data_IF_301983000353
#
_entry.id   IF_301983000353
#
_cell.length_a   1.000
_cell.length_b   1.000
_cell.length_c   1.000
_cell.angle_alpha   90.00
_cell.angle_beta   90.00
_cell.angle_gamma   90.00
#
_symmetry.space_group_name_H-M   'P 1'
#
loop_
_entity.id
_entity.type
_entity.pdbx_description
1 polymer ?
#
# COMPACT_ATOMS: atom_id res chain seq x y z
N UNK A 1 -41.16 8.50 -58.18
CA UNK A 1 -40.28 9.39 -57.42
C UNK A 1 -39.82 8.46 -55.66
N UNK A 2 -38.46 7.15 -55.99
CA UNK A 2 -38.25 6.25 -54.83
C UNK A 2 -37.30 7.07 -53.80
N UNK A 3 -37.57 8.17 -52.98
CA UNK A 3 -36.32 8.63 -51.91
C UNK A 3 -35.95 6.99 -51.23
N UNK A 4 -34.33 7.04 -51.64
CA UNK A 4 -33.71 6.43 -50.46
C UNK A 4 -33.21 6.67 -49.76
N UNK A 5 -33.59 6.22 -48.30
CA UNK A 5 -33.00 6.81 -46.85
C UNK A 5 -31.55 5.93 -47.73
N UNK A 6 -30.58 6.55 -47.42
CA UNK A 6 -29.00 5.86 -47.46
C UNK A 6 -28.34 6.27 -46.21
N UNK A 7 -28.88 6.20 -44.80
CA UNK A 7 -28.31 6.71 -43.88
C UNK A 7 -28.21 6.00 -42.39
N UNK A 8 -28.25 5.05 -42.92
CA UNK A 8 -28.56 4.05 -42.08
C UNK A 8 -27.74 2.77 -41.47
N UNK A 9 -26.03 3.39 -42.01
CA UNK A 9 -24.91 2.49 -42.49
C UNK A 9 -23.55 3.19 -41.65
N UNK A 10 -23.50 4.10 -41.22
CA UNK A 10 -22.76 4.92 -40.34
C UNK A 10 -23.16 4.91 -38.80
N UNK A 11 -22.79 3.67 -38.12
CA UNK A 11 -22.92 4.27 -36.18
C UNK A 11 -21.84 5.13 -36.50
N UNK A 12 -22.36 6.12 -35.89
CA UNK A 12 -21.55 7.69 -35.45
C UNK A 12 -20.96 6.84 -34.35
N UNK A 13 -19.98 6.53 -33.89
CA UNK A 13 -19.18 5.95 -32.61
C UNK A 13 -19.27 7.73 -32.06
N UNK A 14 -20.65 7.60 -30.65
CA UNK A 14 -20.81 8.63 -30.15
C UNK A 14 -19.37 8.39 -29.38
N UNK A 15 -18.61 9.56 -29.06
CA UNK A 15 -17.66 9.44 -27.92
C UNK A 15 -18.46 9.93 -26.63
N UNK A 16 -18.89 8.78 -25.97
CA UNK A 16 -19.63 8.91 -24.65
C UNK A 16 -19.20 9.46 -23.50
N UNK A 17 -17.33 9.75 -23.96
CA UNK A 17 -16.74 9.58 -22.93
C UNK A 17 -15.14 10.39 -22.95
N UNK A 18 -15.27 12.10 -23.03
CA UNK A 18 -14.44 12.67 -22.91
C UNK A 18 -13.03 12.98 -22.25
N UNK A 19 -11.92 12.06 -22.69
CA UNK A 19 -11.06 11.27 -22.11
C UNK A 19 -10.75 12.55 -21.38
N UNK A 20 -10.42 12.81 -20.39
CA UNK A 20 -9.71 13.96 -19.61
C UNK A 20 -8.07 14.41 -20.19
N UNK A 21 -8.38 15.97 -20.23
CA UNK A 21 -7.19 16.65 -21.04
C UNK A 21 -5.93 16.25 -20.43
N UNK A 22 -4.66 16.51 -20.38
CA UNK A 22 -3.54 16.97 -19.96
C UNK A 22 -3.49 17.84 -18.78
N UNK A 23 -4.17 18.62 -19.10
CA UNK A 23 -4.29 19.44 -17.68
C UNK A 23 -4.72 19.13 -16.49
N UNK A 24 -5.63 18.36 -16.80
CA UNK A 24 -6.59 17.18 -15.38
C UNK A 24 -5.63 16.33 -15.06
N UNK A 25 -4.14 15.22 -15.75
CA UNK A 25 -3.48 14.88 -15.38
C UNK A 25 -2.23 15.12 -14.63
N UNK A 26 -1.64 16.19 -15.30
CA UNK A 26 -0.51 17.35 -14.71
C UNK A 26 -0.98 17.65 -13.17
N UNK A 27 -2.31 18.66 -12.77
CA UNK A 27 -2.97 18.67 -11.35
C UNK A 27 -2.93 17.78 -10.79
N UNK A 28 -3.75 16.22 -10.98
CA UNK A 28 -3.77 15.26 -10.42
C UNK A 28 -2.08 14.76 -9.70
N UNK A 29 -1.07 14.69 -10.80
CA UNK A 29 -0.08 14.65 -10.35
C UNK A 29 0.40 15.28 -8.94
N UNK A 30 0.40 16.66 -9.36
CA UNK A 30 0.93 17.95 -8.41
C UNK A 30 0.39 17.45 -7.46
N UNK A 31 -1.38 17.41 -7.50
CA UNK A 31 -2.06 17.18 -6.05
C UNK A 31 -1.16 15.77 -5.30
N UNK A 32 -0.85 14.66 -6.03
CA UNK A 32 -0.63 13.82 -5.11
C UNK A 32 1.04 13.65 -4.68
N UNK A 33 1.93 15.23 -5.33
CA UNK A 33 3.02 15.51 -4.76
C UNK A 33 2.47 16.20 -3.07
N UNK A 34 1.20 16.93 -2.99
CA UNK A 34 1.19 17.47 -2.25
C UNK A 34 1.01 16.85 -0.81
N UNK A 35 0.94 17.82 0.40
CA UNK A 35 0.64 16.93 1.71
C UNK A 35 -0.88 17.23 1.68
N UNK A 36 -1.35 15.09 1.99
CA UNK A 36 -2.77 14.90 1.97
C UNK A 36 -2.79 13.72 3.08
N UNK A 37 -3.66 13.29 2.76
CA UNK A 37 -4.42 12.03 3.29
C UNK A 37 -4.23 10.97 2.54
N UNK A 38 -3.41 10.24 2.54
CA UNK A 38 -3.40 9.34 1.14
C UNK A 38 -4.31 7.70 0.96
N UNK A 39 -4.82 8.04 -0.10
CA UNK A 39 -5.26 6.36 -0.36
C UNK A 39 -4.42 5.14 -0.92
N UNK A 40 -4.68 3.81 -0.33
CA UNK A 40 -3.85 3.08 -0.32
C UNK A 40 -4.41 1.57 -0.32
N UNK A 41 -4.00 0.50 -0.97
CA UNK A 41 -4.68 -0.78 -0.89
C UNK A 41 -3.74 -2.13 -1.56
N UNK A 42 -4.17 -3.30 -1.25
CA UNK A 42 -3.52 -4.15 -1.36
C UNK A 42 -3.90 -4.63 -2.59
N UNK A 43 -3.34 -4.63 -3.82
CA UNK A 43 -4.23 -5.04 -4.79
C UNK A 43 -3.74 -6.58 -5.26
N UNK A 44 -4.83 -7.49 -5.30
CA UNK A 44 -4.64 -9.11 -5.74
C UNK A 44 -5.12 -8.71 -7.48
N UNK A 45 -5.39 -10.10 -7.95
CA UNK A 45 -5.77 -10.65 -9.02
C UNK A 45 -5.58 -9.89 -10.46
N UNK A 46 -4.28 -8.99 -10.47
CA UNK A 46 -3.51 -8.34 -11.26
C UNK A 46 -3.21 -9.10 -12.57
N UNK A 47 -3.79 -8.10 -13.71
CA UNK A 47 -4.11 -9.19 -15.24
C UNK A 47 -3.64 -8.08 -16.24
N UNK A 48 -3.72 -6.96 -15.87
CA UNK A 48 -3.48 -6.18 -16.30
C UNK A 48 -4.13 -6.10 -18.06
N UNK A 49 -5.45 -6.85 -18.50
CA UNK A 49 -6.22 -6.96 -19.31
C UNK A 49 -7.38 -7.66 -18.73
N UNK A 50 -8.43 -7.50 -19.26
CA UNK A 50 -9.67 -8.38 -19.62
C UNK A 50 -10.69 -7.50 -20.04
N UNK A 51 -11.91 -7.81 -19.95
CA UNK A 51 -13.22 -7.41 -20.57
C UNK A 51 -13.41 -5.81 -19.60
N UNK A 52 -13.44 -5.70 -18.41
CA UNK A 52 -13.51 -4.93 -17.80
C UNK A 52 -12.07 -4.52 -16.96
N UNK A 53 -12.04 -3.31 -16.37
CA UNK A 53 -10.95 -2.95 -15.66
C UNK A 53 -10.42 -3.24 -14.06
N UNK A 54 -11.16 -4.27 -13.72
CA UNK A 54 -11.11 -4.75 -12.19
C UNK A 54 -9.58 -5.35 -12.11
N UNK A 55 -9.11 -6.06 -13.12
CA UNK A 55 -7.66 -6.58 -12.73
C UNK A 55 -6.95 -5.25 -13.47
N UNK A 56 -6.99 -4.65 -13.61
CA UNK A 56 -6.22 -3.34 -14.19
C UNK A 56 -6.27 -2.38 -13.37
N UNK A 57 -4.56 -1.18 -12.83
CA UNK A 57 -4.36 -0.37 -12.11
C UNK A 57 -4.50 0.77 -13.09
N UNK A 58 -5.46 0.79 -14.05
CA UNK A 58 -5.86 2.24 -14.71
C UNK A 58 -7.36 1.95 -14.40
N UNK A 59 -8.16 1.04 -13.78
CA UNK A 59 -9.49 1.22 -13.15
C UNK A 59 -9.09 1.31 -11.91
N UNK A 60 -8.20 2.19 -11.31
CA UNK A 60 -8.21 2.16 -9.69
C UNK A 60 -8.63 3.92 -10.03
N UNK A 61 -9.13 4.30 -8.62
CA UNK A 61 -9.89 5.99 -8.62
C UNK A 61 -8.16 6.52 -8.77
N UNK A 62 -8.39 7.61 -9.74
CA UNK A 62 -7.37 8.45 -10.14
C UNK A 62 -6.64 9.03 -8.95
N UNK A 63 -7.35 9.26 -7.92
CA UNK A 63 -6.96 9.70 -6.81
C UNK A 63 -5.74 8.35 -5.33
N UNK A 64 -6.24 7.32 -6.09
CA UNK A 64 -5.25 6.58 -5.72
C UNK A 64 -3.53 6.76 -5.31
N UNK A 65 -2.99 7.01 -4.35
CA UNK A 65 -1.40 7.80 -4.40
C UNK A 65 -0.12 6.18 -4.50
N UNK A 66 -1.08 4.91 -4.30
CA UNK A 66 0.15 3.86 -4.46
C UNK A 66 -0.59 2.68 -3.92
N UNK A 67 -0.60 1.39 -4.83
CA UNK A 67 -0.93 0.23 -4.20
C UNK A 67 0.61 -1.11 -3.80
N UNK A 68 0.19 -1.85 -3.24
CA UNK A 68 1.09 -2.90 -2.72
C UNK A 68 0.71 -3.98 -4.06
N UNK A 69 1.56 -4.45 -4.58
CA UNK A 69 1.04 -5.83 -5.27
C UNK A 69 1.32 -7.03 -4.47
N UNK A 70 -0.58 -7.28 -4.09
CA UNK A 70 -0.37 -8.43 -3.18
C UNK A 70 0.03 -10.06 -4.34
N UNK A 71 0.17 -10.67 -4.56
CA UNK A 71 0.76 -12.05 -4.52
C UNK A 71 1.50 -11.69 -6.22
N UNK A 72 1.11 -11.93 -7.07
CA UNK A 72 1.99 -12.29 -8.43
C UNK A 72 3.08 -11.25 -9.15
N UNK A 73 3.87 -10.49 -7.91
CA UNK A 73 4.72 -9.09 -8.21
C UNK A 73 5.73 -10.17 -9.02
N UNK A 74 6.13 -11.54 -9.29
CA UNK A 74 7.23 -11.83 -10.20
C UNK A 74 6.88 -12.08 -11.99
N UNK A 75 7.68 -12.27 -12.88
CA UNK A 75 7.62 -12.93 -14.38
C UNK A 75 6.25 -11.92 -14.73
N UNK A 76 6.59 -10.90 -14.61
CA UNK A 76 5.33 -10.31 -15.17
C UNK A 76 5.28 -9.98 -16.97
N UNK A 77 4.14 -10.06 -17.08
CA UNK A 77 3.66 -10.20 -18.61
C UNK A 77 4.08 -8.70 -19.06
N UNK A 78 4.15 -8.96 -20.42
CA UNK A 78 4.05 -7.19 -21.19
C UNK A 78 2.35 -6.37 -20.78
N UNK A 79 1.54 -7.11 -20.90
CA UNK A 79 0.22 -6.06 -20.43
C UNK A 79 0.30 -5.58 -18.76
N UNK A 80 1.00 -6.82 -17.92
CA UNK A 80 0.88 -6.23 -16.49
C UNK A 80 2.05 -4.68 -16.68
N UNK A 81 3.17 -4.99 -17.57
CA UNK A 81 4.56 -4.18 -17.37
C UNK A 81 3.54 -2.89 -17.95
N UNK A 82 3.12 -3.02 -19.12
CA UNK A 82 2.69 -1.90 -19.87
C UNK A 82 1.46 -1.04 -18.83
N UNK A 83 0.94 -1.81 -18.39
CA UNK A 83 -0.83 -1.22 -17.55
C UNK A 83 0.13 -0.48 -16.13
N UNK A 84 0.96 -1.16 -15.38
CA UNK A 84 1.73 -0.53 -14.27
C UNK A 84 2.67 0.81 -15.07
N UNK A 85 2.75 0.66 -16.12
CA UNK A 85 3.56 1.81 -16.59
C UNK A 85 2.93 3.06 -17.20
N UNK A 86 1.36 2.66 -17.14
CA UNK A 86 0.39 4.03 -18.00
C UNK A 86 -0.19 4.45 -16.82
N UNK A 87 -0.26 3.63 -15.31
CA UNK A 87 -1.04 4.22 -14.55
C UNK A 87 -0.28 5.40 -13.59
N UNK A 88 1.52 5.00 -13.88
CA UNK A 88 2.47 5.60 -12.84
C UNK A 88 2.14 6.99 -13.92
N UNK A 89 2.31 7.13 -15.79
CA UNK A 89 2.85 8.14 -16.43
C UNK A 89 1.36 8.79 -16.55
N UNK A 90 0.61 8.48 -16.61
CA UNK A 90 -0.91 8.95 -16.45
C UNK A 90 -1.33 9.87 -15.49
N UNK A 91 -1.39 8.92 -14.46
CA UNK A 91 -2.37 9.06 -12.79
C UNK A 91 -1.27 9.21 -12.09
N UNK A 92 -0.01 9.15 -11.97
CA UNK A 92 0.94 9.03 -11.17
C UNK A 92 0.80 8.39 -9.59
N UNK A 93 0.19 6.86 -9.85
CA UNK A 93 -0.35 6.08 -8.66
C UNK A 93 1.10 5.20 -8.91
N UNK A 94 1.68 4.62 -8.16
CA UNK A 94 2.77 3.67 -8.04
C UNK A 94 2.24 2.77 -7.29
N UNK A 95 3.09 1.49 -8.15
CA UNK A 95 3.25 0.17 -7.43
C UNK A 95 4.14 -0.67 -6.66
N UNK A 96 4.26 -1.00 -5.71
CA UNK A 96 4.84 -1.44 -4.97
C UNK A 96 4.90 -2.81 -4.97
N UNK A 97 6.16 -3.62 -4.51
CA UNK A 97 6.47 -4.90 -4.44
C UNK A 97 5.93 -5.31 -3.10
N UNK A 98 5.61 -6.31 -2.86
CA UNK A 98 5.20 -6.75 -1.32
C UNK A 98 4.95 -7.96 -1.37
N UNK A 99 5.38 -8.63 0.32
CA UNK A 99 5.59 -9.92 0.19
C UNK A 99 5.45 -10.22 2.05
N UNK A 100 5.29 -10.69 2.49
CA UNK A 100 5.23 -11.02 4.14
C UNK A 100 7.40 -11.49 4.11
N UNK A 101 7.64 -10.97 5.42
CA UNK A 101 9.04 -10.99 5.45
C UNK A 101 9.56 -12.05 6.53
N UNK A 102 9.76 -13.10 6.96
CA UNK A 102 9.66 -13.68 8.06
C UNK A 102 11.31 -14.39 8.26
N UNK A 103 11.63 -14.81 7.38
CA UNK A 103 13.20 -14.88 6.90
C UNK A 103 14.41 -14.44 6.14
N UNK A 104 15.64 -14.40 6.31
CA UNK A 104 16.71 -14.12 4.93
C UNK A 104 15.97 -15.20 3.64
N UNK A 105 15.88 -14.72 2.68
CA UNK A 105 15.25 -14.87 1.13
C UNK A 105 13.83 -15.44 1.06
N UNK A 106 13.42 -15.19 2.00
CA UNK A 106 11.81 -15.25 1.51
C UNK A 106 11.32 -14.74 0.32
N UNK A 107 10.98 -15.63 -0.54
CA UNK A 107 10.13 -15.15 -1.60
C UNK A 107 11.45 -15.05 -2.95
N UNK A 108 12.86 -14.66 -2.58
CA UNK A 108 13.87 -14.85 -3.76
C UNK A 108 14.67 -16.22 -3.14
N UNK A 109 14.97 -16.61 -2.79
CA UNK A 109 15.51 -18.30 -2.76
C UNK A 109 14.89 -18.91 -3.88
N UNK A 110 15.57 -19.17 -4.65
CA UNK A 110 15.70 -20.53 -5.87
C UNK A 110 15.06 -21.87 -5.20
N UNK A 111 14.76 -22.27 -6.58
CA UNK A 111 13.67 -23.39 -5.49
C UNK A 111 14.73 -24.60 -5.08
N UNK A 112 15.27 -24.81 -6.12
CA UNK A 112 16.38 -25.55 -5.52
C UNK A 112 17.54 -25.58 -4.37
N UNK A 113 17.42 -24.27 -3.78
CA UNK A 113 17.73 -24.14 -2.29
C UNK A 113 17.25 -23.53 -1.41
N UNK A 114 15.95 -24.05 -1.66
CA UNK A 114 14.57 -23.61 -0.31
C UNK A 114 15.29 -24.71 0.71
N UNK A 115 15.63 -25.66 0.79
CA UNK A 115 15.93 -26.58 1.58
C UNK A 115 17.33 -26.15 2.31
N UNK A 116 18.28 -25.82 1.87
CA UNK A 116 19.53 -25.19 2.62
C UNK A 116 19.48 -23.44 2.24
N UNK A 117 18.32 -22.90 2.38
CA UNK A 117 18.58 -21.52 2.37
C UNK A 117 19.30 -20.24 2.77
N UNK A 118 19.96 -21.21 4.15
CA UNK A 118 20.92 -19.92 5.40
C UNK A 118 21.93 -20.07 4.29
N UNK A 119 22.57 -20.81 3.55
CA UNK A 119 23.65 -21.46 3.40
C UNK A 119 24.14 -20.80 1.94
N UNK A 120 22.60 -20.70 0.85
CA UNK A 120 22.63 -19.77 -0.19
C UNK A 120 22.99 -18.58 -0.12
N UNK A 121 22.12 -17.92 1.40
CA UNK A 121 22.60 -16.90 0.89
C UNK A 121 23.35 -16.50 2.40
N UNK A 122 24.38 -17.55 2.57
CA UNK A 122 25.36 -16.99 3.07
C UNK A 122 25.45 -16.95 4.97
N UNK A 123 23.98 -17.08 5.82
CA UNK A 123 23.94 -17.39 7.01
C UNK A 123 24.36 -18.24 7.50
N UNK A 124 25.26 -17.79 8.61
CA UNK A 124 25.71 -18.93 9.94
C UNK A 124 25.11 -18.76 10.85
N UNK A 125 24.66 -19.83 11.66
CA UNK A 125 24.05 -19.60 13.13
C UNK A 125 25.58 -18.99 14.47
N UNK A 126 25.12 -18.32 15.04
CA UNK A 126 26.05 -17.63 16.17
C UNK A 126 27.41 -16.87 15.31
N UNK A 127 27.15 -16.44 14.26
CA UNK A 127 28.26 -15.85 13.19
C UNK A 127 27.52 -13.85 12.83
N UNK A 128 27.76 -13.42 13.55
CA UNK A 128 26.56 -12.32 13.37
C UNK A 128 27.57 -11.26 12.12
N UNK A 129 28.88 -11.16 11.83
CA UNK A 129 29.03 -10.82 10.62
C UNK A 129 28.79 -11.78 9.37
N UNK A 130 28.44 -13.12 9.23
CA UNK A 130 27.94 -13.44 8.09
C UNK A 130 25.94 -13.52 8.25
N UNK A 131 25.57 -13.18 9.12
CA UNK A 131 24.38 -13.05 9.55
C UNK A 131 24.30 -11.67 8.96
N UNK A 132 25.02 -10.39 9.23
CA UNK A 132 24.43 -9.33 8.89
C UNK A 132 24.95 -9.08 7.23
N UNK A 133 26.07 -9.71 6.37
CA UNK A 133 26.44 -10.34 5.10
C UNK A 133 24.98 -11.03 4.11
N UNK A 134 24.30 -12.31 4.96
CA UNK A 134 23.41 -12.40 4.28
C UNK A 134 22.17 -11.49 4.19
N UNK A 135 21.63 -11.16 5.20
CA UNK A 135 20.66 -9.92 5.45
C UNK A 135 20.97 -8.82 4.13
N UNK A 136 21.96 -8.15 4.11
CA UNK A 136 22.73 -7.22 3.07
C UNK A 136 21.90 -7.93 1.49
N UNK A 137 22.73 -8.96 1.56
CA UNK A 137 22.48 -9.56 0.10
C UNK A 137 20.99 -9.98 -0.17
N UNK A 138 20.46 -10.53 0.66
CA UNK A 138 19.09 -10.42 0.32
C UNK A 138 18.03 -8.95 0.03
N UNK A 139 18.69 -8.01 1.33
CA UNK A 139 18.18 -6.29 1.08
C UNK A 139 18.45 -5.95 -0.56
N UNK A 140 19.30 -6.45 -0.83
CA UNK A 140 20.07 -5.88 -1.95
C UNK A 140 19.01 -6.38 -3.39
N UNK A 141 18.68 -8.26 -3.08
CA UNK A 141 18.35 -8.49 -4.26
C UNK A 141 16.94 -8.46 -4.72
N UNK A 142 16.06 -8.08 -3.28
CA UNK A 142 14.51 -7.34 -3.28
C UNK A 142 15.06 -5.80 -3.96
N UNK A 143 15.85 -5.12 -3.72
CA UNK A 143 16.28 -3.34 -4.29
C UNK A 143 16.29 -4.30 -5.99
N UNK A 144 17.61 -5.23 -5.95
CA UNK A 144 17.53 -5.46 -8.06
C UNK A 144 16.30 -5.92 -8.38
N UNK A 145 15.25 -6.39 -7.97
CA UNK A 145 13.94 -6.93 -8.19
C UNK A 145 12.76 -6.15 -8.62
N UNK A 146 13.10 -4.70 -7.82
CA UNK A 146 12.57 -3.58 -7.78
C UNK A 146 12.91 -3.01 -9.33
N UNK A 147 14.11 -3.24 -9.29
CA UNK A 147 14.47 -2.42 -10.40
C UNK A 147 14.62 -3.25 -12.04
N UNK A 148 14.69 -4.60 -11.46
CA UNK A 148 14.24 -5.34 -12.55
C UNK A 148 12.81 -5.54 -13.36
N UNK A 149 11.53 -5.14 -12.38
CA UNK A 149 10.23 -5.32 -12.61
C UNK A 149 10.02 -4.05 -12.72
N UNK A 150 10.99 -3.22 -12.45
CA UNK A 150 10.39 -1.20 -12.31
C UNK A 150 9.37 -0.82 -11.60
N UNK A 151 9.49 -1.73 -10.33
CA UNK A 151 8.03 -1.38 -8.91
C UNK A 151 9.24 0.19 -8.64
N UNK A 152 8.11 0.94 -8.00
CA UNK A 152 7.82 2.49 -7.06
C UNK A 152 8.59 2.02 -5.56
N UNK A 153 8.58 1.26 -5.08
CA UNK A 153 9.42 0.42 -3.76
C UNK A 153 8.57 -0.79 -3.51
N UNK A 154 8.97 -1.08 -2.21
CA UNK A 154 8.87 -1.83 -1.34
C UNK A 154 7.87 -1.81 -0.15
N UNK A 155 7.16 -2.74 -0.26
CA UNK A 155 6.09 -3.06 1.14
C UNK A 155 6.60 -4.22 1.93
N UNK A 156 6.98 -3.91 3.22
CA UNK A 156 7.36 -4.64 4.23
C UNK A 156 6.20 -5.52 4.92
N UNK A 157 5.69 -6.61 4.50
CA UNK A 157 4.86 -7.20 5.27
C UNK A 157 5.72 -7.69 6.74
N UNK A 158 5.02 -7.21 7.53
CA UNK A 158 5.81 -7.02 8.84
C UNK A 158 4.82 -8.28 10.12
N UNK A 159 4.78 -9.55 10.04
CA UNK A 159 3.99 -10.31 11.47
C UNK A 159 4.48 -10.99 12.05
N UNK A 160 5.73 -10.59 12.71
CA UNK A 160 6.59 -11.86 14.28
C UNK A 160 5.54 -11.90 14.76
N UNK A 161 4.46 -11.32 15.81
CA UNK A 161 3.59 -12.01 16.54
C UNK A 161 2.37 -12.27 16.46
N UNK A 162 2.41 -12.31 14.89
CA UNK A 162 0.94 -12.31 13.99
C UNK A 162 0.55 -13.48 13.45
N UNK A 163 1.96 -14.53 13.31
CA UNK A 163 1.82 -15.78 12.98
C UNK A 163 2.78 -16.13 11.35
N UNK A 164 4.01 -15.16 11.21
CA UNK A 164 4.93 -15.03 10.57
C UNK A 164 6.29 -14.56 11.17
N UNK A 165 6.70 -15.71 12.63
CA UNK A 165 8.18 -16.03 12.99
C UNK A 165 9.51 -16.17 12.19
N UNK A 166 10.56 -15.74 12.41
CA UNK A 166 10.94 -16.26 11.49
C UNK A 166 13.08 -15.63 12.03
N UNK A 167 13.83 -16.37 11.17
CA UNK A 167 14.94 -15.76 11.42
C UNK A 167 15.83 -13.91 10.88
N UNK A 168 14.97 -13.10 10.57
CA UNK A 168 14.92 -12.41 10.36
C UNK A 168 13.84 -11.38 10.99
N UNK A 169 12.57 -11.51 10.87
CA UNK A 169 11.11 -10.80 11.48
C UNK A 169 11.59 -10.92 12.81
N UNK A 170 11.87 -12.04 13.99
CA UNK A 170 11.66 -12.46 15.23
C UNK A 170 12.71 -11.60 16.02
N UNK A 171 13.88 -10.53 15.08
CA UNK A 171 15.30 -10.50 15.64
C UNK A 171 15.17 -8.69 15.36
N UNK A 172 14.82 -7.89 15.79
CA UNK A 172 14.60 -6.53 15.98
C UNK A 172 16.42 -5.80 15.53
N UNK A 173 17.19 -6.62 16.01
CA UNK A 173 19.11 -6.45 15.22
C UNK A 173 18.62 -6.60 13.58
N UNK A 174 18.38 -7.48 13.24
CA UNK A 174 18.51 -8.20 12.32
C UNK A 174 17.32 -7.40 11.22
N UNK A 175 16.36 -6.67 11.57
CA UNK A 175 14.98 -5.95 11.14
C UNK A 175 16.33 -4.64 10.91
N UNK A 176 16.28 -4.13 11.49
CA UNK A 176 17.61 -3.33 11.44
C UNK A 176 18.21 -3.18 10.32
N UNK A 177 19.49 -3.83 10.78
CA UNK A 177 20.37 -4.74 9.55
C UNK A 177 19.57 -4.20 8.22
N UNK A 178 18.71 -5.08 8.09
CA UNK A 178 17.92 -5.53 6.84
C UNK A 178 16.92 -3.65 6.42
N UNK A 179 16.52 -3.22 7.37
CA UNK A 179 15.86 -1.55 6.92
C UNK A 179 16.87 -0.70 6.32
N UNK A 180 18.45 -1.15 7.05
CA UNK A 180 19.33 0.11 6.78
C UNK A 180 19.80 0.21 5.20
N UNK A 181 19.59 -1.47 4.90
CA UNK A 181 20.48 -2.54 3.78
C UNK A 181 19.22 -1.70 2.60
N UNK A 182 18.29 -1.78 2.93
CA UNK A 182 16.79 -1.21 1.74
C UNK A 182 17.20 0.32 1.51
N UNK A 183 16.97 0.82 2.42
CA UNK A 183 17.17 2.64 2.61
C UNK A 183 17.93 3.03 2.02
N UNK A 184 19.65 2.25 1.69
CA UNK A 184 20.80 3.09 0.66
C UNK A 184 20.23 2.96 -0.82
N UNK A 185 19.05 2.15 -1.23
CA UNK A 185 18.29 2.41 -2.54
C UNK A 185 17.04 2.52 -2.54
N UNK A 186 16.23 2.55 -1.55
CA UNK A 186 14.69 3.27 -1.51
C UNK A 186 14.11 3.88 -0.14
N UNK A 187 13.05 3.71 -0.58
CA UNK A 187 12.49 5.26 0.97
C UNK A 187 13.27 5.91 0.93
N UNK A 188 12.95 6.96 2.24
CA UNK A 188 13.34 8.42 2.20
C UNK A 188 14.80 9.08 2.49
N UNK A 189 15.78 8.06 2.86
CA UNK A 189 17.09 8.08 2.91
C UNK A 189 17.40 8.13 1.89
N UNK A 190 17.42 7.61 0.58
CA UNK A 190 17.83 6.82 -0.46
C UNK A 190 18.18 7.93 -1.46
N UNK A 191 17.00 8.94 -1.27
CA UNK A 191 16.85 10.38 -2.33
C UNK A 191 16.31 10.35 -3.29
N UNK A 192 15.63 8.27 -3.87
CA UNK A 192 15.75 7.71 -5.23
C UNK A 192 13.90 8.17 -5.72
N UNK A 193 13.27 8.66 -4.40
CA UNK A 193 11.99 9.03 -4.79
C UNK A 193 10.76 7.35 -4.93
N UNK A 194 11.81 6.44 -4.22
CA UNK A 194 11.30 5.12 -4.58
C UNK A 194 10.64 5.26 -3.15
N UNK A 195 9.47 4.29 -2.79
CA UNK A 195 9.07 4.14 -1.18
C UNK A 195 9.07 3.56 -0.59
N UNK A 196 9.70 3.13 0.64
CA UNK A 196 9.72 2.08 1.69
C UNK A 196 8.91 2.03 2.57
N UNK A 197 8.01 1.00 2.48
CA UNK A 197 6.75 1.32 3.67
C UNK A 197 6.45 -0.55 4.25
N UNK A 198 6.15 -0.48 5.66
CA UNK A 198 6.08 -1.05 6.33
C UNK A 198 4.36 -1.46 6.77
N UNK A 199 4.22 -2.99 6.53
CA UNK A 199 2.78 -2.67 6.54
C UNK A 199 2.79 -4.26 7.93
N UNK A 200 1.23 -4.51 8.67
CA UNK A 200 1.30 -5.38 9.96
C UNK A 200 1.87 -4.62 11.28
N UNK A 201 2.90 -4.47 11.57
CA UNK A 201 3.28 -4.59 13.13
C UNK A 201 4.31 -3.55 13.05
N UNK A 202 3.98 -2.00 12.82
CA UNK A 202 4.96 -1.20 12.89
C UNK A 202 5.46 -0.84 14.31
N UNK A 203 4.38 -0.90 15.56
CA UNK A 203 5.11 -0.69 16.91
C UNK A 203 5.84 -2.15 17.71
N UNK A 204 6.03 -2.71 16.76
CA UNK A 204 6.63 -4.07 17.35
C UNK A 204 8.49 -3.86 16.51
N UNK A 205 8.82 -3.26 15.29
CA UNK A 205 10.24 -3.22 14.75
C UNK A 205 11.04 -2.05 15.36
N UNK A 206 11.97 -2.55 15.19
CA UNK A 206 13.48 -1.92 16.15
C UNK A 206 13.44 -0.16 15.75
N UNK A 207 12.92 0.76 16.84
CA UNK A 207 13.20 2.02 17.06
C UNK A 207 13.19 2.56 15.85
N UNK A 208 15.16 2.05 15.65
CA UNK A 208 15.89 3.07 14.74
C UNK A 208 15.62 3.14 13.08
N UNK A 209 14.34 1.84 12.72
CA UNK A 209 13.80 1.92 11.25
C UNK A 209 13.22 2.88 11.07
N UNK A 210 12.44 3.80 12.16
CA UNK A 210 11.39 4.67 11.55
C UNK A 210 11.66 5.66 10.71
N UNK A 211 13.07 6.19 10.79
CA UNK A 211 13.44 7.65 9.77
C UNK A 211 13.89 7.12 7.96
N UNK A 212 13.91 5.27 8.00
CA UNK A 212 13.92 5.01 6.91
C UNK A 212 12.33 4.66 5.77
N UNK A 213 11.70 4.75 6.56
CA UNK A 213 10.06 4.96 6.21
C UNK A 213 9.48 5.36 5.74
N UNK A 214 8.63 5.41 4.50
CA UNK A 214 7.35 6.62 4.19
C UNK A 214 5.98 6.38 4.68
N UNK A 215 5.62 5.31 5.17
CA UNK A 215 4.52 5.43 6.05
C UNK A 215 4.21 3.72 6.44
N UNK A 216 3.71 3.99 7.58
CA UNK A 216 3.12 3.25 8.11
C UNK A 216 2.14 2.66 7.71
N UNK A 217 1.90 1.42 7.62
CA UNK A 217 0.56 0.61 7.13
C UNK A 217 -0.26 -0.18 8.35
N UNK A 218 -1.39 0.20 8.68
CA UNK A 218 -1.82 -1.12 10.07
C UNK A 218 -3.43 -1.74 9.59
N UNK A 219 -3.16 -3.33 9.58
CA UNK A 219 -4.57 -4.23 9.44
C UNK A 219 -5.08 -3.86 10.68
N UNK A 220 -5.79 -2.48 10.44
CA UNK A 220 -6.88 -2.39 11.27
C UNK A 220 -8.43 -2.70 11.30
N UNK A 221 -8.22 -4.25 10.59
CA UNK A 221 -9.46 -4.75 10.15
C UNK A 221 -10.54 -4.64 11.11
N UNK A 222 -11.75 -4.51 10.49
CA UNK A 222 -12.52 -5.44 11.83
C UNK A 222 -12.99 -6.59 11.46
N UNK A 223 -13.14 -7.14 12.97
CA UNK A 223 -13.47 -8.43 13.01
C UNK A 223 -14.71 -8.39 14.34
N UNK A 224 -14.83 -9.51 14.31
CA UNK A 224 -16.46 -9.97 15.19
C UNK A 224 -16.81 -8.79 16.50
N UNK A 225 -15.91 -8.26 16.67
CA UNK A 225 -16.12 -6.69 17.86
C UNK A 225 -16.03 -5.78 17.10
N UNK A 226 -16.31 -5.33 15.86
CA UNK A 226 -16.04 -3.97 15.63
C UNK A 226 -14.92 -3.23 15.15
N UNK A 227 -14.88 -1.84 15.39
CA UNK A 227 -13.93 -1.29 15.20
C UNK A 227 -14.38 0.17 15.59
N UNK A 228 -13.54 1.09 15.92
CA UNK A 228 -13.66 2.72 16.61
C UNK A 228 -12.71 3.45 16.29
N UNK A 229 -12.78 4.59 16.51
CA UNK A 229 -12.10 5.99 16.93
C UNK A 229 -11.07 5.50 17.82
N UNK A 230 -11.29 5.23 19.23
CA UNK A 230 -10.81 4.70 20.19
C UNK A 230 -10.18 3.11 19.87
N UNK A 231 -10.29 2.32 19.30
CA UNK A 231 -9.27 1.06 18.92
C UNK A 231 -8.10 1.98 17.95
N UNK A 232 -8.53 2.83 16.95
CA UNK A 232 -7.66 3.45 16.38
C UNK A 232 -6.36 4.50 17.14
N UNK A 233 -7.12 5.31 18.21
CA UNK A 233 -5.90 5.88 19.01
C UNK A 233 -5.27 5.43 19.63
N UNK A 234 -5.80 3.80 20.16
CA UNK A 234 -4.79 2.85 20.67
C UNK A 234 -3.53 2.26 20.31
N UNK A 235 -3.87 1.84 18.86
CA UNK A 235 -3.32 1.14 17.73
C UNK A 235 -2.42 2.63 17.46
N UNK A 236 -2.39 3.75 16.87
CA UNK A 236 -1.30 4.59 16.98
C UNK A 236 -0.55 5.32 18.11
N UNK A 237 -0.90 5.44 19.52
CA UNK A 237 0.08 5.18 20.82
C UNK A 237 0.72 4.01 20.63
N UNK A 238 0.58 3.04 20.43
CA UNK A 238 1.55 2.16 20.40
C UNK A 238 2.47 2.37 19.16
N UNK A 239 2.47 2.26 18.10
CA UNK A 239 3.55 2.94 17.16
C UNK A 239 3.92 4.78 17.65
N UNK A 240 3.45 5.21 18.49
CA UNK A 240 4.26 6.15 18.65
C UNK A 240 4.90 5.99 19.74
N UNK A 241 4.89 5.45 20.79
CA UNK A 241 5.24 4.72 21.72
C UNK A 241 6.68 3.57 21.45
N UNK A 242 6.76 3.05 20.41
CA UNK A 242 7.45 2.59 19.65
C UNK A 242 8.80 3.41 19.13
N UNK A 243 8.20 4.28 18.62
CA UNK A 243 9.22 5.36 18.20
C UNK A 243 9.51 6.58 18.67
N UNK A 244 9.22 6.32 20.33
CA UNK A 244 9.51 7.68 21.20
C UNK A 244 11.23 8.28 21.15
N UNK A 245 11.60 9.22 20.47
CA UNK A 245 12.78 9.64 20.71
C UNK A 245 13.31 9.68 19.89
N UNK A 246 13.03 9.07 18.25
CA UNK A 246 13.24 8.59 17.31
C UNK A 246 12.42 9.74 16.23
N UNK A 247 11.05 9.59 16.07
CA UNK A 247 10.27 10.28 15.65
C UNK A 247 9.75 11.17 16.52
N UNK A 248 9.29 12.34 15.86
CA UNK A 248 8.19 13.34 16.76
C UNK A 248 6.77 12.49 16.38
N UNK A 249 5.80 12.18 17.57
CA UNK A 249 4.73 11.63 17.45
C UNK A 249 3.69 12.24 16.57
N UNK A 250 3.32 13.61 15.75
CA UNK A 250 2.91 14.28 14.38
C UNK A 250 3.45 13.55 13.47
N UNK A 251 4.79 13.28 13.38
CA UNK A 251 5.29 12.92 12.37
C UNK A 251 4.29 10.96 12.26
N UNK A 252 4.86 10.00 13.40
CA UNK A 252 3.98 9.13 13.31
C UNK A 252 2.78 9.09 12.39
N UNK A 253 1.94 9.70 13.22
CA UNK A 253 0.61 10.18 12.99
C UNK A 253 0.39 10.53 11.39
N UNK A 254 1.31 11.38 10.62
CA UNK A 254 1.56 11.68 9.35
C UNK A 254 1.61 10.47 8.53
N UNK A 255 2.33 9.57 8.87
CA UNK A 255 2.73 8.86 8.24
C UNK A 255 1.55 6.87 8.43
N UNK A 256 0.95 7.53 9.14
CA UNK A 256 -0.21 6.48 9.52
C UNK A 256 -1.01 6.21 8.65
N UNK A 257 -1.28 5.16 7.99
CA UNK A 257 -2.29 4.58 7.28
C UNK A 257 -2.99 3.25 7.96
N UNK A 258 -4.48 3.51 8.43
CA UNK A 258 -5.55 2.42 8.62
C UNK A 258 -6.11 1.51 6.99
N UNK A 259 -6.15 0.87 7.39
CA UNK A 259 -6.68 -0.22 6.45
C UNK A 259 -8.00 -1.29 6.99
N UNK A 260 -8.69 -1.09 5.98
CA UNK A 260 -10.32 -2.53 6.30
C UNK A 260 -9.72 -3.85 5.47
N UNK A 261 -9.79 -4.94 5.68
CA UNK A 261 -10.30 -5.59 5.28
C UNK A 261 -11.64 -6.39 3.98
N UNK A 262 -11.40 -5.86 2.37
CA UNK A 262 -12.27 -6.23 1.53
C UNK A 262 -12.67 -7.48 1.48
N UNK A 263 -11.68 -8.59 1.42
CA UNK A 263 -11.49 -10.01 1.39
C UNK A 263 -13.00 -9.95 1.90
N UNK A 264 -13.46 -9.71 3.43
CA UNK A 264 -14.57 -9.95 3.97
C UNK A 264 -15.43 -8.94 3.62
N UNK A 265 -15.68 -7.90 3.54
CA UNK A 265 -16.21 -6.38 3.80
C UNK A 265 -16.55 -5.91 2.57
N UNK A 266 -16.13 -5.96 1.66
CA UNK A 266 -16.22 -5.43 0.33
C UNK A 266 -17.44 -4.77 -0.25
N UNK A 267 -18.89 -5.55 0.20
CA UNK A 267 -19.87 -5.55 0.16
C UNK A 267 -20.77 -4.48 1.02
N UNK A 268 -20.15 -3.87 1.98
CA UNK A 268 -20.33 -3.41 2.84
C UNK A 268 -19.68 -2.03 3.03
N UNK A 269 -18.81 -2.41 2.70
CA UNK A 269 -17.51 -1.35 3.08
C UNK A 269 -17.00 -0.91 4.38
N UNK A 270 -16.72 -2.32 5.01
CA UNK A 270 -16.19 -2.65 5.60
C UNK A 270 -17.01 -3.30 6.91
N UNK A 271 -16.48 -3.33 8.06
CA UNK A 271 -17.50 -3.79 9.24
C UNK A 271 -17.85 -2.88 9.89
N UNK A 272 -18.66 -3.31 10.89
CA UNK A 272 -19.34 -2.11 12.33
C UNK A 272 -18.19 -0.91 12.71
N UNK A 273 -18.24 0.00 12.67
CA UNK A 273 -18.00 1.19 13.32
C UNK A 273 -18.41 2.01 13.88
N UNK A 274 -17.49 2.42 15.05
CA UNK A 274 -18.10 3.70 16.49
C UNK A 274 -17.39 4.73 16.55
N UNK A 275 -17.38 5.98 15.91
CA UNK A 275 -16.79 6.65 16.18
C UNK A 275 -17.00 7.55 17.71
N UNK A 276 -15.65 8.57 18.16
CA UNK A 276 -15.73 9.08 19.59
C UNK A 276 -16.88 10.14 20.05
N UNK A 277 -18.06 10.00 19.04
CA UNK A 277 -19.44 10.66 19.96
C UNK A 277 -20.46 9.69 19.87
N UNK A 278 -20.06 8.53 19.39
CA UNK A 278 -21.55 7.31 19.23
C UNK A 278 -21.99 7.00 18.05
N UNK A 279 -21.50 8.04 16.41
CA UNK A 279 -22.47 7.30 15.67
C UNK A 279 -21.69 6.70 15.31
N UNK A 280 -22.56 5.93 14.52
CA UNK A 280 -22.31 4.51 14.01
C UNK A 280 -22.33 4.39 12.48
N UNK A 281 -21.11 3.75 11.55
CA UNK A 281 -21.04 3.65 10.58
C UNK A 281 -20.18 2.42 10.16
N UNK A 282 -20.00 2.28 8.65
CA UNK A 282 -18.91 0.92 7.72
C UNK A 282 -17.81 1.52 8.28
N UNK A 283 -16.64 0.68 8.64
CA UNK A 283 -15.35 0.87 9.19
C UNK A 283 -14.37 1.93 8.09
N UNK A 284 -14.44 1.74 6.77
CA UNK A 284 -13.88 2.46 5.53
C UNK A 284 -14.11 3.87 5.81
N UNK A 285 -15.46 4.15 5.85
CA UNK A 285 -15.97 5.54 6.64
C UNK A 285 -15.94 6.27 7.64
N UNK A 286 -15.47 5.55 8.41
CA UNK A 286 -15.26 5.60 9.88
C UNK A 286 -13.82 5.98 10.22
N UNK A 287 -13.27 4.97 9.35
CA UNK A 287 -11.12 4.92 9.28
C UNK A 287 -10.66 6.91 8.92
N UNK A 288 -11.76 7.01 7.82
CA UNK A 288 -11.49 7.87 6.72
C UNK A 288 -11.99 9.18 7.23
N UNK A 289 -12.88 9.42 8.41
CA UNK A 289 -13.61 10.58 9.50
C UNK A 289 -12.10 10.81 10.74
N UNK A 290 -11.69 9.31 11.11
CA UNK A 290 -10.91 9.44 11.80
C UNK A 290 -9.73 10.42 12.03
N UNK A 291 -9.84 11.14 12.90
CA UNK A 291 -8.81 12.14 12.94
C UNK A 291 -7.42 12.47 14.76
N UNK A 292 -6.61 12.14 13.73
CA UNK A 292 -5.34 11.35 15.50
C UNK A 292 -5.40 12.66 16.19
N UNK A 293 -5.51 12.54 17.50
CA UNK A 293 -5.17 14.07 18.21
C UNK A 293 -4.00 13.59 19.35
N UNK A 294 -3.37 14.81 18.92
CA UNK A 294 -1.61 14.80 18.89
C UNK A 294 -1.61 16.20 20.42
N UNK A 295 -0.93 15.94 21.65
CA UNK A 295 -1.32 17.16 22.83
C UNK A 295 -2.55 18.06 22.36
N UNK A 296 -3.62 17.06 22.30
CA UNK A 296 -4.69 18.13 22.23
C UNK A 296 -5.20 18.59 20.89
N UNK A 297 -4.26 18.99 19.78
CA UNK A 297 -4.29 18.93 18.36
C UNK A 297 -4.98 18.07 17.62
N UNK A 298 -6.08 17.83 16.73
CA UNK A 298 -5.65 17.14 15.54
C UNK A 298 -4.93 17.66 14.70
N UNK A 299 -4.33 16.27 14.43
CA UNK A 299 -3.08 16.38 13.10
C UNK A 299 -3.60 15.37 12.32
N UNK A 300 -3.23 15.36 11.06
CA UNK A 300 -3.66 15.08 9.29
C UNK A 300 -2.91 13.15 9.89
N UNK A 301 -3.58 12.02 9.20
CA UNK A 301 -3.19 11.37 9.61
C UNK A 301 -2.89 10.90 7.86
N UNK A 302 -1.84 9.72 7.82
CA UNK A 302 -1.07 9.29 6.61
C UNK A 302 -2.28 8.92 5.46
N UNK A 303 -3.05 8.46 5.67
CA UNK A 303 -4.09 7.75 5.18
C UNK A 303 -5.05 6.65 5.43
N UNK A 304 -6.09 6.02 4.50
CA UNK A 304 -6.70 4.36 4.61
C UNK A 304 -6.87 3.86 3.35
N UNK A 305 -6.71 2.80 3.50
CA UNK A 305 -6.57 1.79 2.61
C UNK A 305 -7.80 0.65 2.97
N UNK A 306 -7.32 -0.20 1.65
CA UNK A 306 -7.79 -1.35 2.08
C UNK A 306 -7.31 -2.64 1.08
N UNK A 307 -7.46 -4.34 2.04
CA UNK A 307 -7.13 -5.38 1.68
C UNK A 307 -7.71 -5.95 0.77
N UNK A 308 -7.16 -6.43 -0.64
CA UNK A 308 -8.11 -6.61 -1.89
C UNK A 308 -8.53 -5.49 -2.15
N UNK A 309 -8.28 -4.37 -2.59
CA UNK A 309 -9.36 -3.23 -2.81
C UNK A 309 -9.95 -3.36 -4.29
N UNK A 310 -9.41 -4.31 -4.90
CA UNK A 310 -10.06 -4.69 -6.24
C UNK A 310 -11.31 -4.89 -6.01
N UNK A 311 -11.97 -5.85 -4.59
CA UNK A 311 -12.79 -6.29 -4.61
C UNK A 311 -14.46 -5.65 -4.12
N UNK A 312 -13.65 -4.03 -3.98
CA UNK A 312 -14.80 -2.91 -4.14
C UNK A 312 -14.71 -2.60 -6.29
N UNK A 313 -14.17 -2.90 -6.44
CA UNK A 313 -14.51 -2.29 -8.00
C UNK A 313 -15.93 -2.81 -8.42
N UNK A 314 -16.41 -4.28 -8.36
CA UNK A 314 -17.88 -4.68 -8.75
C UNK A 314 -19.18 -3.68 -8.16
N UNK A 315 -20.27 -3.15 -8.65
CA UNK A 315 -21.25 -2.63 -8.59
C UNK A 315 -21.42 -1.30 -9.38
N UNK A 316 -22.58 -0.40 -9.03
CA UNK A 316 -23.11 0.22 -10.07
C UNK A 316 -22.47 1.65 -10.02
N UNK A 317 -21.36 1.97 -8.86
CA UNK A 317 -20.44 2.66 -8.87
C UNK A 317 -18.80 1.86 -8.49
N UNK A 318 -18.05 1.79 -9.55
CA UNK A 318 -16.27 1.31 -8.98
C UNK A 318 -16.35 1.59 -8.20
N UNK A 319 -15.12 0.98 -7.48
CA UNK A 319 -14.47 1.67 -6.37
C UNK A 319 -15.39 2.66 -5.26
N UNK A 320 -16.18 2.15 -5.15
CA UNK A 320 -17.87 3.11 -4.55
C UNK A 320 -16.96 3.50 -3.05
N UNK A 321 -16.76 2.48 -2.13
CA UNK A 321 -16.27 2.92 -0.74
C UNK A 321 -15.11 3.63 -0.85
N UNK A 322 -14.02 3.32 -1.44
CA UNK A 322 -12.78 3.72 -1.43
C UNK A 322 -13.03 5.26 -1.97
N UNK A 323 -13.78 5.61 -2.91
CA UNK A 323 -13.96 6.61 -3.71
C UNK A 323 -14.90 7.78 -2.34
N UNK A 324 -15.93 7.32 -2.38
CA UNK A 324 -15.91 7.87 -0.84
C UNK A 324 -15.27 8.24 0.14
N UNK A 325 -14.35 7.02 0.88
CA UNK A 325 -13.10 7.59 1.84
C UNK A 325 -12.27 8.67 1.52
N UNK A 326 -11.87 8.82 0.07
CA UNK A 326 -11.15 9.34 -0.45
C UNK A 326 -11.92 11.30 -0.58
N UNK A 327 -12.95 10.96 -0.78
CA UNK A 327 -13.71 12.38 -0.40
C UNK A 327 -13.85 13.16 0.85
N UNK A 328 -14.10 11.80 1.81
CA UNK A 328 -13.87 12.30 3.12
C UNK A 328 -12.61 12.70 3.98
N UNK A 329 -12.02 12.34 3.73
CA UNK A 329 -10.16 13.00 4.14
C UNK A 329 -10.20 13.90 3.02
N UNK A 330 -9.99 14.05 2.10
CA UNK A 330 -9.75 15.07 1.37
C UNK A 330 -10.62 15.74 0.62
N UNK A 331 -11.74 16.17 1.24
CA UNK A 331 -12.80 17.52 1.05
C UNK A 331 -12.02 18.31 -0.55
N UNK A 332 -12.86 18.69 -1.61
CA UNK A 332 -12.40 19.80 -2.45
C UNK A 332 -12.10 21.08 -2.05
N UNK A 333 -11.47 21.79 -1.89
CA UNK A 333 -11.58 23.18 -1.63
C UNK A 333 -12.59 24.06 -2.39
N UNK A 334 -13.69 24.67 -1.74
CA UNK A 334 -14.21 25.20 -2.62
C UNK A 334 -13.75 26.67 -2.76
#
# INVERSE_FOLDING_TARGET
>A
MLWGCSDWTKPEAEDFFEMPGNDYYENLKAYKRSEHSVAFGWFGGWTGVGASMVGSLMGLPDSVDFVSIWGNWKNLDEARMLDKKKVKEQKGTRALMCFIVANVGDQLTPEEHKENYKEYWGWKDGDQEAIDGAIRKYANAICDSIDKYGYDGFDIDYEPNYGSPGNLASYPENMLTFVKALGERIGPKSGTGRLLVIDGEPQSIHPETGPYFDYFIVQAYSNLAGNSDANLDRRLAGTIANFKGILPPEKVANMYIVTENFESYAPTGGGDYVDRYGNKMRALAGMARWTPTIDGKQVRKGGVGTYHMEYDYPGDIEYKYLREAIRIMNPAVK
#
